data_IF_654184333509
#
_entry.id   IF_654184333509
#
_cell.length_a   1.000
_cell.length_b   1.000
_cell.length_c   1.000
_cell.angle_alpha   90.00
_cell.angle_beta   90.00
_cell.angle_gamma   90.00
#
_symmetry.space_group_name_H-M   'P 1'
#
loop_
_entity.id
_entity.type
_entity.pdbx_description
1 polymer ?
#
# COMPACT_ATOMS: atom_id res chain seq x y z
N UNK A 1 -5.77 11.50 -22.98
CA UNK A 1 -7.14 11.67 -22.16
C UNK A 1 -6.48 10.22 -21.51
N UNK A 2 -6.33 10.06 -20.16
CA UNK A 2 -6.13 8.84 -19.21
C UNK A 2 -7.61 8.53 -18.55
N UNK A 3 -8.29 7.15 -19.30
CA UNK A 3 -9.63 6.82 -18.78
C UNK A 3 -9.51 7.28 -17.21
N UNK A 4 -10.75 7.69 -16.60
CA UNK A 4 -10.87 7.90 -15.19
C UNK A 4 -11.23 6.31 -14.40
N UNK A 5 -11.13 5.56 -15.24
CA UNK A 5 -11.68 3.94 -14.59
C UNK A 5 -11.45 3.06 -14.82
N UNK A 6 -10.17 2.86 -15.26
CA UNK A 6 -8.92 1.86 -15.06
C UNK A 6 -8.06 2.01 -13.67
N UNK A 7 -8.36 0.70 -13.22
CA UNK A 7 -7.61 0.05 -11.88
C UNK A 7 -6.63 0.86 -11.82
N UNK A 8 -6.01 1.69 -11.69
CA UNK A 8 -4.34 1.95 -11.57
C UNK A 8 -3.72 0.87 -10.45
N UNK A 9 -2.95 0.24 -10.67
CA UNK A 9 -2.64 -0.72 -9.74
C UNK A 9 -0.88 -0.52 -9.56
N UNK A 10 -0.79 -0.21 -8.40
CA UNK A 10 0.63 0.55 -8.44
C UNK A 10 1.21 -0.78 -8.16
N UNK A 11 3.28 -0.57 -8.42
CA UNK A 11 3.66 -1.81 -8.48
C UNK A 11 4.21 -2.39 -6.97
N UNK A 12 3.46 -3.36 -6.69
CA UNK A 12 3.40 -4.18 -5.28
C UNK A 12 4.81 -4.56 -4.92
N UNK A 13 5.53 -3.91 -3.99
CA UNK A 13 6.94 -4.19 -3.09
C UNK A 13 6.94 -5.09 -2.23
N UNK A 14 8.03 -6.73 -2.14
CA UNK A 14 7.94 -7.08 -1.00
C UNK A 14 9.55 -6.53 -0.44
N UNK A 15 8.68 -5.81 1.49
CA UNK A 15 9.71 -4.74 2.11
C UNK A 15 9.38 -6.24 3.62
N UNK A 16 10.11 -6.58 3.98
CA UNK A 16 10.69 -7.51 5.13
C UNK A 16 9.59 -8.70 4.65
N UNK A 17 9.42 -9.43 3.76
CA UNK A 17 8.80 -10.80 3.52
C UNK A 17 6.85 -10.48 3.56
N UNK A 18 6.85 -9.23 3.85
CA UNK A 18 5.27 -8.70 3.34
C UNK A 18 5.11 -7.89 2.35
N UNK A 19 4.35 -8.08 1.44
CA UNK A 19 4.07 -6.82 0.58
C UNK A 19 3.62 -5.32 0.74
N UNK A 20 4.08 -4.72 0.25
CA UNK A 20 3.49 -3.21 0.62
C UNK A 20 3.47 -2.38 -0.48
N UNK A 21 3.35 -1.51 -0.46
CA UNK A 21 2.77 -0.15 -1.47
C UNK A 21 4.00 1.49 -1.11
N UNK A 22 4.81 1.41 -1.88
CA UNK A 22 6.00 2.88 -2.03
C UNK A 22 4.44 4.07 -1.45
N UNK A 23 4.90 4.86 -0.57
CA UNK A 23 4.36 6.16 -0.75
C UNK A 23 3.75 7.18 -1.68
N UNK A 24 4.92 6.81 -2.78
CA UNK A 24 4.80 8.07 -3.81
C UNK A 24 3.60 7.05 -4.83
N UNK A 25 3.66 5.40 -4.85
CA UNK A 25 2.56 5.25 -5.40
C UNK A 25 1.27 5.17 -5.10
N UNK A 26 1.25 4.92 -3.77
CA UNK A 26 0.08 4.96 -3.14
C UNK A 26 -0.26 6.35 -3.04
N UNK A 27 0.23 7.65 -3.02
CA UNK A 27 -0.09 9.04 -3.80
C UNK A 27 -0.53 9.13 -4.82
N UNK A 28 -0.16 8.66 -6.02
CA UNK A 28 -0.57 8.69 -7.49
C UNK A 28 -2.05 7.62 -7.34
N UNK A 29 -2.36 6.44 -6.55
CA UNK A 29 -3.56 5.98 -6.49
C UNK A 29 -4.93 6.54 -5.53
N UNK A 30 -4.38 7.61 -4.81
CA UNK A 30 -4.88 8.42 -4.22
C UNK A 30 -5.41 9.88 -4.77
N UNK A 31 -4.85 9.63 -6.18
CA UNK A 31 -4.71 11.49 -6.55
C UNK A 31 -4.09 12.30 -5.89
N UNK A 32 -3.20 12.41 -4.98
CA UNK A 32 -2.91 13.16 -3.71
C UNK A 32 -1.11 13.71 -3.75
N UNK A 33 -0.93 14.31 -3.85
CA UNK A 33 0.50 14.82 -3.72
C UNK A 33 1.09 13.77 -2.56
N UNK A 34 2.31 13.17 -3.57
CA UNK A 34 2.93 12.55 -2.42
C UNK A 34 3.77 13.49 -1.20
N UNK A 35 3.89 14.38 -1.48
CA UNK A 35 3.97 15.66 0.11
C UNK A 35 3.05 15.93 0.65
N UNK A 36 2.07 15.82 0.20
CA UNK A 36 0.43 16.10 0.95
C UNK A 36 0.24 14.71 1.88
N UNK A 37 0.28 13.58 1.19
CA UNK A 37 0.12 12.30 2.05
C UNK A 37 1.33 12.00 2.92
N UNK A 38 2.16 12.58 3.17
CA UNK A 38 3.33 12.51 4.15
C UNK A 38 2.85 13.19 5.30
N UNK A 39 2.21 14.25 4.93
CA UNK A 39 1.88 15.71 5.91
C UNK A 39 0.94 15.29 6.77
N UNK A 40 -0.41 14.35 5.93
CA UNK A 40 -1.39 13.90 6.81
C UNK A 40 -0.75 12.95 7.52
N UNK A 41 -0.18 11.93 7.23
CA UNK A 41 0.83 10.63 7.69
C UNK A 41 0.79 11.54 9.01
N UNK A 42 1.86 12.18 9.21
CA UNK A 42 2.70 13.01 10.44
C UNK A 42 1.52 13.53 10.80
N UNK A 43 0.53 14.31 10.85
CA UNK A 43 -0.34 14.68 11.66
C UNK A 43 -0.90 13.95 12.00
N UNK A 44 -1.66 12.76 11.35
CA UNK A 44 -2.03 11.48 11.74
C UNK A 44 -1.66 10.37 12.38
N UNK A 45 0.01 10.32 12.93
CA UNK A 45 0.87 9.42 13.20
C UNK A 45 0.56 8.51 14.35
N UNK A 46 -0.39 8.79 15.36
CA UNK A 46 -1.12 8.20 15.98
C UNK A 46 -2.12 7.42 15.81
N UNK A 47 -3.02 7.17 14.50
CA UNK A 47 -3.49 6.18 13.81
C UNK A 47 -2.95 5.47 13.04
N UNK A 48 -1.33 5.44 13.03
CA UNK A 48 -0.61 4.47 12.09
C UNK A 48 0.51 3.74 13.19
N UNK A 49 -0.08 2.61 13.65
CA UNK A 49 1.30 1.63 14.41
C UNK A 49 2.25 1.19 13.47
N UNK A 50 3.53 1.07 13.90
CA UNK A 50 4.26 0.42 13.05
C UNK A 50 4.08 -1.07 12.19
N UNK A 51 2.73 -1.60 12.86
CA UNK A 51 2.25 -2.84 12.04
C UNK A 51 1.57 -2.48 10.22
N UNK A 52 1.15 -0.83 10.07
CA UNK A 52 0.24 -0.45 9.25
C UNK A 52 1.06 0.20 8.08
N UNK A 53 2.47 0.37 8.60
CA UNK A 53 3.87 1.43 7.97
C UNK A 53 4.70 1.10 8.63
N UNK A 54 6.09 1.06 7.41
CA UNK A 54 7.14 0.48 7.80
C UNK A 54 7.90 1.93 7.06
N UNK A 55 8.90 2.54 7.93
CA UNK A 55 9.97 3.22 7.02
C UNK A 55 10.97 2.74 7.02
N UNK A 56 11.32 2.59 5.02
CA UNK A 56 12.04 2.14 5.28
C UNK A 56 13.69 2.91 5.39
N UNK A 57 14.63 2.06 6.08
CA UNK A 57 15.99 2.93 6.47
C UNK A 57 16.57 3.18 4.98
N UNK A 58 17.57 4.78 5.30
CA UNK A 58 17.80 4.70 3.89
C UNK A 58 18.53 3.83 2.87
N UNK A 59 19.29 2.51 3.70
CA UNK A 59 19.78 1.50 3.05
C UNK A 59 18.57 0.68 1.84
N UNK A 60 17.99 0.15 2.96
CA UNK A 60 16.28 -0.74 2.02
C UNK A 60 16.04 0.85 1.00
N UNK A 61 15.84 2.02 1.33
CA UNK A 61 15.04 2.97 1.06
C UNK A 61 15.92 3.61 -0.57
N UNK A 62 17.51 2.88 -0.45
CA UNK A 62 18.13 3.29 -1.66
C UNK A 62 17.99 2.39 -2.68
N UNK A 63 17.92 1.10 -2.31
CA UNK A 63 18.02 -0.39 -3.48
C UNK A 63 16.59 -0.23 -3.76
N UNK A 64 15.16 0.70 -2.94
CA UNK A 64 14.18 0.79 -3.80
C UNK A 64 14.64 2.14 -4.55
N UNK A 65 14.96 2.60 -4.41
CA UNK A 65 15.46 4.68 -4.93
C UNK A 65 16.09 4.39 -6.25
N UNK A 66 16.27 3.14 -6.44
CA UNK A 66 17.17 3.19 -7.79
C UNK A 66 16.08 2.41 -8.93
N UNK A 67 15.06 1.63 -8.33
CA UNK A 67 14.49 1.51 -9.21
C UNK A 67 13.20 2.60 -9.38
N UNK A 68 12.75 3.19 -8.06
CA UNK A 68 11.97 4.28 -8.61
C UNK A 68 12.70 5.62 -8.10
N UNK A 69 12.72 6.06 -9.66
CA UNK A 69 14.38 7.56 -9.41
C UNK A 69 13.73 8.60 -8.35
N UNK A 70 13.91 8.71 -7.38
CA UNK A 70 13.46 9.65 -5.91
C UNK A 70 14.34 9.80 -4.59
N UNK A 71 15.00 10.86 -4.58
CA UNK A 71 16.01 11.54 -3.46
C UNK A 71 15.16 11.42 -1.75
N UNK A 72 14.07 10.79 -1.44
CA UNK A 72 13.24 11.23 -0.26
C UNK A 72 12.89 10.30 0.16
N UNK A 73 13.17 10.28 2.02
CA UNK A 73 12.16 9.56 2.99
C UNK A 73 10.94 8.06 2.61
N UNK A 74 11.45 7.24 1.89
CA UNK A 74 10.12 6.11 1.36
C UNK A 74 9.18 5.23 2.77
N UNK A 75 7.94 5.98 2.42
CA UNK A 75 7.02 4.85 3.76
C UNK A 75 6.81 4.13 3.00
N UNK A 76 6.51 2.61 3.58
CA UNK A 76 5.82 1.89 2.56
C UNK A 76 4.98 1.31 3.42
N UNK A 77 3.77 0.93 3.00
CA UNK A 77 2.19 0.89 3.15
C UNK A 77 1.69 -0.68 3.02
N UNK A 78 1.24 -1.35 4.28
CA UNK A 78 0.38 -2.27 3.69
C UNK A 78 -0.78 -1.99 3.92
N UNK A 79 -1.62 -3.16 3.54
CA UNK A 79 -2.99 -3.16 3.14
C UNK A 79 -3.60 -2.71 4.50
N UNK A 80 -3.30 -2.87 5.33
CA UNK A 80 -4.21 -2.06 6.59
C UNK A 80 -3.50 -0.88 6.47
N UNK A 81 -2.46 -0.05 6.24
CA UNK A 81 -2.15 1.26 6.05
C UNK A 81 -2.74 1.98 5.17
N UNK A 82 -3.07 1.30 3.98
CA UNK A 82 -3.82 1.53 2.34
C UNK A 82 -5.25 2.06 2.89
N UNK A 83 -5.49 1.29 3.76
CA UNK A 83 -6.96 1.24 4.50
C UNK A 83 -7.28 2.54 5.76
N UNK A 84 -6.57 2.64 5.96
CA UNK A 84 -5.88 3.78 6.87
C UNK A 84 -5.92 5.43 5.80
N UNK A 85 -5.21 5.67 5.29
CA UNK A 85 -4.60 6.64 4.46
C UNK A 85 -6.18 6.80 3.65
N UNK A 86 -7.02 5.80 3.10
CA UNK A 86 -8.22 5.97 2.81
C UNK A 86 -9.39 6.72 3.74
N UNK A 87 -9.07 6.16 4.86
CA UNK A 87 -10.06 7.05 6.05
C UNK A 87 -9.35 8.42 6.41
N UNK A 88 -8.06 8.60 6.22
CA UNK A 88 -7.30 10.51 6.73
C UNK A 88 -7.76 11.38 5.21
N UNK A 89 -7.81 10.95 4.35
CA UNK A 89 -8.42 10.89 2.67
C UNK A 89 -9.59 11.61 2.83
N UNK A 90 -10.26 10.73 3.13
CA UNK A 90 -11.75 11.11 2.58
C UNK A 90 -12.22 11.52 1.67
N UNK A 91 -11.35 10.56 0.32
CA UNK A 91 -11.84 10.66 -0.65
C UNK A 91 -12.57 9.69 -1.50
N UNK A 92 -13.92 9.86 -2.14
CA UNK A 92 -14.28 8.51 -2.88
C UNK A 92 -13.00 7.52 -3.72
N UNK A 93 -12.07 8.58 -4.32
CA UNK A 93 -11.05 8.20 -4.79
C UNK A 93 -10.20 7.55 -3.79
N UNK A 94 -9.41 7.45 -2.91
CA UNK A 94 -9.03 7.25 -1.89
C UNK A 94 -9.67 5.61 -1.03
N UNK A 95 -10.70 6.06 -1.19
CA UNK A 95 -11.65 4.77 -0.45
C UNK A 95 -11.93 3.59 -1.47
N UNK A 96 -12.31 3.92 -3.09
CA UNK A 96 -12.11 2.44 -3.82
C UNK A 96 -10.63 2.63 -3.62
N UNK A 97 -10.10 3.47 -4.25
CA UNK A 97 -8.30 2.72 -4.25
C UNK A 97 -7.74 1.86 -3.44
N UNK A 98 -8.04 2.09 -1.94
CA UNK A 98 -7.82 1.08 -1.14
C UNK A 98 -8.62 0.08 -0.95
N UNK A 99 -9.69 -0.02 -1.31
CA UNK A 99 -10.65 -1.40 -1.04
C UNK A 99 -10.20 -2.33 -2.55
N UNK A 100 -9.38 -1.14 -3.34
CA UNK A 100 -9.01 -2.05 -4.76
C UNK A 100 -7.59 -3.00 -4.22
N UNK A 101 -7.37 -2.30 -3.89
CA UNK A 101 -5.77 -2.69 -3.43
C UNK A 101 -5.64 -3.67 -2.38
N UNK A 102 -6.33 -3.72 -1.32
CA UNK A 102 -6.84 -4.83 -0.64
C UNK A 102 -6.81 -5.89 -0.92
N UNK A 103 -8.75 -5.80 -1.83
CA UNK A 103 -8.53 -7.11 -2.53
C UNK A 103 -7.36 -7.83 -3.27
N UNK A 104 -6.49 -6.53 -3.90
CA UNK A 104 -5.44 -7.73 -5.11
C UNK A 104 -5.06 -8.36 -4.07
N UNK A 105 -4.23 -7.43 -2.71
CA UNK A 105 -3.38 -8.17 -1.83
C UNK A 105 -4.10 -9.42 -1.40
N UNK A 106 -5.46 -10.02 -1.30
CA UNK A 106 -5.95 -11.39 -0.34
C UNK A 106 -5.86 -11.99 -1.63
N UNK A 107 -5.88 -11.71 -3.13
CA UNK A 107 -6.09 -12.15 -4.25
C UNK A 107 -4.72 -13.11 -4.16
N UNK A 108 -3.23 -11.97 -4.14
CA UNK A 108 -2.16 -12.13 -4.29
C UNK A 108 -1.98 -13.40 -3.33
N UNK A 109 -2.38 -13.36 -1.98
CA UNK A 109 -2.32 -14.35 -0.86
C UNK A 109 -2.99 -15.48 -0.92
N UNK A 110 -4.36 -15.44 -2.13
CA UNK A 110 -5.13 -16.80 -2.42
C UNK A 110 -4.26 -17.76 -3.20
N UNK A 111 -3.88 -17.00 -4.19
CA UNK A 111 -2.76 -17.71 -5.04
C UNK A 111 -1.56 -18.14 -4.52
N UNK A 112 -0.77 -17.46 -4.04
CA UNK A 112 0.33 -18.05 -3.41
C UNK A 112 0.38 -19.15 -1.94
N UNK A 113 -1.54 -19.39 -1.62
CA UNK A 113 -1.70 -20.18 -0.93
C UNK A 113 -2.43 -21.61 -1.97
N UNK A 114 -2.78 -21.16 -3.08
CA UNK A 114 -3.19 -22.11 -3.88
C UNK A 114 -2.12 -23.01 -4.17
N UNK A 115 -1.21 -23.27 -4.32
CA UNK A 115 -0.03 -24.17 -4.39
C UNK A 115 0.14 -25.10 -3.03
N UNK A 116 -0.54 -24.80 -1.72
CA UNK A 116 -0.95 -25.97 -0.67
C UNK A 116 -2.38 -25.97 -0.73
N UNK A 117 -2.49 -27.54 -1.13
CA UNK A 117 -4.27 -27.58 -0.77
C UNK A 117 -4.25 -28.11 1.02
N UNK A 118 -4.53 -27.12 1.61
CA UNK A 118 -4.92 -27.47 3.14
C UNK A 118 -6.17 -27.53 3.34
N UNK A 119 -6.81 -28.41 3.60
CA UNK A 119 -8.41 -29.04 4.09
C UNK A 119 -9.23 -28.10 5.07
N UNK A 120 -9.96 -27.39 4.28
CA UNK A 120 -11.48 -26.88 5.02
C UNK A 120 -11.85 -27.91 5.10
N UNK A 121 -11.82 -28.19 6.79
CA UNK A 121 -12.78 -29.16 7.36
C UNK A 121 -14.06 -28.56 7.34
N UNK A 122 -14.86 -28.73 7.24
CA UNK A 122 -16.26 -28.32 7.45
C UNK A 122 -16.48 -28.48 8.75
N UNK A 123 -17.27 -27.30 9.42
CA UNK A 123 -17.84 -28.02 10.55
C UNK A 123 -19.43 -28.59 10.63
N UNK A 124 -19.43 -29.47 11.55
CA UNK A 124 -20.99 -30.04 11.63
C UNK A 124 -22.27 -29.35 11.82
#
# INVERSE_FOLDING_TARGET
MENPNEPFVPPVVSVRGRRAVLDADAALLYGVEPGELRRRVRREARRFPDDFMLCLSPGEGERLSRRCGGEAPRFAFYPEGLAMLAAVLDSPLAVNGAVNMTRAFVMLDRLACAGVPGPLTAPN
#
